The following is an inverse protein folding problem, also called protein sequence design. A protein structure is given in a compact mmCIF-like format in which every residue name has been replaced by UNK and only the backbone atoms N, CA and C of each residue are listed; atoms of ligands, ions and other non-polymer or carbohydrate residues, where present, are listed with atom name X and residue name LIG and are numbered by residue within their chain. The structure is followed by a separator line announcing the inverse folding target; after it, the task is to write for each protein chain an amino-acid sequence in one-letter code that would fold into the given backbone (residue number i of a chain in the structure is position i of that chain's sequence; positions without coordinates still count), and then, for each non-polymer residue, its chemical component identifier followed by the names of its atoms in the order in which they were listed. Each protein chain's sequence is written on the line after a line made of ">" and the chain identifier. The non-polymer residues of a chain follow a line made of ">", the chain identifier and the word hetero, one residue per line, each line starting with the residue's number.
data_IF_412238270954
#
_entry.id   IF_412238270954
#
_cell.length_a   1.000
_cell.length_b   1.000
_cell.length_c   1.000
_cell.angle_alpha   90.00
_cell.angle_beta   90.00
_cell.angle_gamma   90.00
#
_symmetry.space_group_name_H-M   'P 1'
#
loop_
_entity.id
_entity.type
_entity.pdbx_description
1 polymer ?
#
# COMPACT_ATOMS: atom_id res chain seq x y z
N UNK A 1 1.74 11.41 7.31
CA UNK A 1 1.74 10.42 8.03
C UNK A 1 3.26 10.21 8.56
N UNK A 2 4.02 10.84 8.80
CA UNK A 2 5.10 10.73 9.65
C UNK A 2 4.84 11.53 11.21
N UNK A 3 4.34 12.34 10.62
CA UNK A 3 3.48 13.42 11.57
C UNK A 3 2.67 12.78 12.27
N UNK A 4 1.78 12.00 11.78
CA UNK A 4 0.56 11.49 12.93
C UNK A 4 0.91 10.32 13.74
N UNK A 5 2.46 9.68 12.88
CA UNK A 5 2.64 8.73 13.81
C UNK A 5 3.87 8.73 14.72
N UNK A 6 4.55 10.07 14.57
CA UNK A 6 5.21 10.60 15.76
C UNK A 6 4.47 10.59 16.73
N UNK A 7 3.35 11.52 16.70
CA UNK A 7 2.42 11.81 17.62
C UNK A 7 1.73 10.40 18.48
N UNK A 8 1.08 9.29 17.54
CA UNK A 8 0.96 8.02 18.00
C UNK A 8 1.82 6.77 18.87
N UNK A 9 3.10 6.98 18.21
CA UNK A 9 4.68 6.96 18.60
C UNK A 9 5.01 7.01 19.91
N UNK A 10 4.43 8.26 20.59
CA UNK A 10 4.99 8.56 22.30
C UNK A 10 5.36 7.27 23.11
N UNK A 11 6.60 7.38 23.26
CA UNK A 11 7.03 5.95 23.97
C UNK A 11 7.14 4.85 23.72
N UNK A 12 7.00 4.86 21.96
CA UNK A 12 7.10 3.32 21.31
C UNK A 12 8.38 3.67 20.43
N UNK A 13 8.86 2.63 20.01
CA UNK A 13 10.36 2.72 18.94
C UNK A 13 9.35 3.21 17.39
N UNK A 14 10.05 4.35 16.65
CA UNK A 14 9.36 4.68 15.20
C UNK A 14 10.74 5.30 14.44
N UNK A 15 11.03 4.70 13.27
CA UNK A 15 12.17 4.94 12.33
C UNK A 15 11.74 5.25 11.18
N UNK A 16 12.12 5.98 10.56
CA UNK A 16 12.01 6.45 9.09
C UNK A 16 12.90 5.90 7.79
N UNK A 17 12.13 5.90 6.74
CA UNK A 17 13.24 5.05 5.91
C UNK A 17 12.63 6.03 4.35
N UNK A 18 13.37 6.53 3.92
CA UNK A 18 12.98 7.37 2.28
C UNK A 18 13.99 6.29 1.29
N UNK A 19 13.43 5.52 0.54
CA UNK A 19 13.76 5.25 -0.72
C UNK A 19 13.88 5.77 -2.02
N UNK A 20 15.41 6.36 -2.13
CA UNK A 20 15.89 7.05 -3.55
C UNK A 20 15.55 6.20 -4.37
N UNK A 21 15.25 6.54 -5.32
CA UNK A 21 15.56 5.64 -6.59
C UNK A 21 16.30 6.07 -7.58
N UNK A 22 16.68 7.59 -7.66
CA UNK A 22 17.91 8.32 -8.46
C UNK A 22 16.99 8.11 -9.79
N UNK A 23 16.17 8.09 -9.77
CA UNK A 23 15.14 8.72 -11.06
C UNK A 23 15.03 10.29 -11.39
N UNK A 24 15.37 10.99 -10.92
CA UNK A 24 15.43 12.22 -11.33
C UNK A 24 16.51 12.94 -10.48
N UNK A 25 16.88 14.11 -10.94
CA UNK A 25 18.24 15.05 -10.01
C UNK A 25 17.74 15.42 -8.68
N UNK A 26 16.74 15.55 -8.60
CA UNK A 26 16.25 16.30 -7.70
C UNK A 26 16.15 15.01 -6.25
N UNK A 27 15.87 13.84 -6.29
CA UNK A 27 15.78 12.45 -5.32
C UNK A 27 16.22 13.15 -4.73
N UNK A 28 17.87 12.90 -4.86
CA UNK A 28 18.49 13.18 -3.17
C UNK A 28 18.48 14.38 -2.64
N UNK A 29 17.96 15.51 -3.18
CA UNK A 29 17.55 16.10 -2.56
C UNK A 29 16.15 16.12 -1.58
N UNK A 30 15.20 15.61 -2.24
CA UNK A 30 13.89 15.28 -1.60
C UNK A 30 14.14 14.55 -0.31
N UNK A 31 14.77 13.56 -0.52
CA UNK A 31 15.20 12.36 0.60
C UNK A 31 16.03 13.20 1.82
N UNK A 32 16.74 14.17 1.33
CA UNK A 32 17.36 14.54 2.93
C UNK A 32 16.82 15.91 3.44
N UNK A 33 15.44 16.55 2.37
CA UNK A 33 14.44 17.47 2.93
C UNK A 33 13.38 16.31 4.09
N UNK A 34 13.18 15.06 3.46
CA UNK A 34 12.50 14.39 4.62
C UNK A 34 13.28 13.87 6.09
N UNK A 35 14.45 13.79 5.58
CA UNK A 35 15.51 13.29 6.74
C UNK A 35 15.65 14.45 7.58
N UNK A 36 15.73 15.78 7.20
CA UNK A 36 15.70 16.93 8.38
C UNK A 36 14.44 16.86 8.57
N UNK A 37 13.29 16.82 8.08
CA UNK A 37 12.40 16.49 8.64
C UNK A 37 11.61 15.55 10.27
N UNK A 38 12.47 14.54 9.76
CA UNK A 38 12.21 13.28 10.51
C UNK A 38 13.49 13.63 12.02
N UNK A 39 14.22 14.16 11.40
CA UNK A 39 15.18 14.82 12.43
C UNK A 39 14.79 15.82 13.88
N UNK A 40 13.84 16.80 13.00
CA UNK A 40 13.47 17.60 13.33
C UNK A 40 12.12 17.15 14.96
N UNK A 41 11.42 16.05 13.84
CA UNK A 41 10.69 15.31 15.14
C UNK A 41 11.28 14.18 16.19
N UNK A 42 12.55 14.00 16.25
CA UNK A 42 13.44 13.25 17.07
C UNK A 42 13.33 11.80 16.43
N UNK A 43 13.27 11.50 15.28
CA UNK A 43 13.23 10.14 14.93
C UNK A 43 14.55 9.94 13.91
N UNK A 44 14.80 8.49 13.91
CA UNK A 44 16.23 8.16 13.71
C UNK A 44 15.42 7.95 11.67
N UNK A 45 16.87 8.69 10.79
CA UNK A 45 15.98 8.30 9.74
C UNK A 45 17.28 7.91 8.72
N UNK A 46 16.98 6.93 7.35
CA UNK A 46 17.81 6.43 6.65
C UNK A 46 17.65 6.84 5.33
N UNK A 47 18.06 6.84 4.54
CA UNK A 47 18.29 7.04 2.97
C UNK A 47 18.41 6.41 2.44
N UNK A 48 17.76 4.82 1.71
CA UNK A 48 18.07 3.35 1.03
C UNK A 48 17.71 3.99 -0.14
N UNK A 49 18.99 3.99 -0.81
CA UNK A 49 19.23 4.22 -2.53
C UNK A 49 19.13 2.61 -2.88
N UNK A 50 18.28 2.66 -4.37
CA UNK A 50 18.22 1.94 -5.33
C UNK A 50 19.44 2.03 -5.92
N UNK A 51 20.28 0.77 -7.05
CA UNK A 51 20.67 1.04 -7.51
C UNK A 51 19.86 -0.49 -8.57
N UNK A 52 19.87 0.22 -9.95
CA UNK A 52 18.73 -0.34 -10.98
C UNK A 52 19.85 -1.61 -11.70
N UNK A 53 19.81 -2.70 -11.62
CA UNK A 53 20.14 -3.99 -12.07
C UNK A 53 20.12 -3.89 -13.31
N UNK A 54 19.39 -3.93 -14.33
CA UNK A 54 18.88 -3.99 -15.32
C UNK A 54 18.45 -2.90 -15.78
N UNK A 55 18.81 -2.18 -17.57
CA UNK A 55 17.85 -1.27 -18.44
C UNK A 55 16.65 -1.73 -18.44
N UNK A 56 16.12 -3.23 -18.63
CA UNK A 56 15.72 -4.00 -19.53
C UNK A 56 14.23 -4.08 -18.71
N UNK A 57 12.62 -3.81 -19.11
CA UNK A 57 11.50 -4.35 -18.46
C UNK A 57 11.06 -2.67 -17.79
N UNK A 58 9.89 -3.18 -17.04
CA UNK A 58 9.07 -2.06 -16.71
C UNK A 58 9.60 -1.09 -15.50
N UNK A 59 10.07 -0.34 -15.94
CA UNK A 59 11.05 0.38 -14.80
C UNK A 59 10.09 0.53 -13.60
N UNK A 60 8.77 1.39 -13.88
CA UNK A 60 7.87 1.47 -12.12
C UNK A 60 7.61 -0.05 -11.31
N UNK A 61 7.41 -1.39 -11.95
CA UNK A 61 7.61 -2.14 -11.42
C UNK A 61 8.69 -3.04 -10.40
N UNK A 62 9.52 -2.33 -10.97
CA UNK A 62 11.16 -2.97 -10.66
C UNK A 62 11.45 -1.82 -9.30
N UNK A 63 11.09 -0.52 -9.74
CA UNK A 63 11.17 0.98 -8.76
C UNK A 63 9.88 0.46 -7.43
N UNK A 64 9.13 -0.14 -7.49
CA UNK A 64 7.78 -0.62 -6.59
C UNK A 64 8.27 -1.45 -5.78
N UNK A 65 8.98 -2.60 -6.62
CA UNK A 65 9.73 -4.28 -5.87
C UNK A 65 11.00 -3.58 -5.34
N UNK A 66 12.04 -2.93 -5.91
CA UNK A 66 13.12 -2.61 -4.96
C UNK A 66 12.32 -1.94 -3.84
N UNK A 67 11.84 -0.43 -3.89
CA UNK A 67 11.06 -0.26 -2.89
C UNK A 67 11.20 -1.10 -1.43
N UNK A 68 9.92 -2.10 -1.47
CA UNK A 68 9.73 -3.26 -0.87
C UNK A 68 10.71 -3.95 -0.64
N UNK A 69 11.79 -4.04 -0.86
CA UNK A 69 12.63 -5.31 -0.73
C UNK A 69 13.63 -4.16 -0.12
N UNK A 70 14.37 -3.37 -0.47
CA UNK A 70 14.91 -2.20 0.76
C UNK A 70 13.95 -1.93 2.04
N UNK A 71 13.04 -1.45 2.19
CA UNK A 71 12.00 -1.66 3.21
C UNK A 71 11.95 -2.49 4.39
N UNK A 72 11.96 -3.78 3.73
CA UNK A 72 11.93 -4.86 4.23
C UNK A 72 13.21 -5.38 5.40
N UNK A 73 14.04 -5.10 4.20
CA UNK A 73 15.55 -5.88 4.58
C UNK A 73 16.23 -4.59 5.37
N UNK A 74 16.11 -3.43 5.45
CA UNK A 74 15.95 -2.45 6.53
C UNK A 74 15.31 -2.19 7.98
N UNK A 75 14.41 -2.23 7.90
CA UNK A 75 13.41 -3.21 8.73
C UNK A 75 13.65 -4.14 9.99
N UNK A 76 13.98 -5.14 8.82
CA UNK A 76 14.51 -6.37 9.61
C UNK A 76 15.80 -6.49 10.41
N UNK A 77 16.70 -5.71 9.60
CA UNK A 77 18.17 -5.46 10.14
C UNK A 77 18.36 -4.62 11.18
N UNK A 78 16.70 -3.92 11.18
CA UNK A 78 16.80 -2.96 12.85
C UNK A 78 15.58 -3.62 13.81
N UNK A 79 15.30 -4.96 13.54
CA UNK A 79 14.22 -5.68 14.53
C UNK A 79 13.00 -4.44 14.48
N UNK A 80 12.33 -4.25 13.66
CA UNK A 80 11.10 -3.40 13.39
C UNK A 80 10.07 -4.55 13.29
N UNK A 81 8.91 -5.09 14.02
CA UNK A 81 8.13 -5.73 13.53
C UNK A 81 7.17 -5.03 12.32
N UNK A 82 6.96 -4.33 11.93
CA UNK A 82 5.88 -4.02 11.03
C UNK A 82 6.76 -2.32 10.07
N UNK A 83 6.16 -2.21 8.96
CA UNK A 83 6.54 -1.33 7.79
C UNK A 83 5.03 -0.47 7.91
N UNK A 84 5.25 0.71 8.18
CA UNK A 84 3.76 1.90 7.58
C UNK A 84 3.82 2.15 6.35
N UNK A 85 2.95 2.09 5.22
CA UNK A 85 3.29 3.07 3.85
C UNK A 85 1.68 4.23 3.86
N UNK A 86 2.07 5.11 3.22
CA UNK A 86 1.16 6.23 3.31
C UNK A 86 0.02 6.38 2.29
N UNK A 87 -0.21 5.15 2.18
CA UNK A 87 -1.69 5.40 1.49
C UNK A 87 -3.16 5.54 2.00
N UNK A 88 -3.62 6.29 1.18
CA UNK A 88 -4.87 7.18 1.72
C UNK A 88 -5.98 6.35 1.05
N UNK A 89 -7.24 7.05 1.18
CA UNK A 89 -8.44 7.03 1.15
C UNK A 89 -8.32 7.07 -0.69
N UNK A 90 -7.77 8.06 -1.18
CA UNK A 90 -7.32 8.42 -2.65
C UNK A 90 -6.48 7.12 -3.25
N UNK A 91 -5.89 6.64 -3.02
CA UNK A 91 -4.99 5.63 -3.29
C UNK A 91 -5.81 4.00 -3.74
N UNK A 92 -6.78 3.96 -2.77
CA UNK A 92 -7.84 3.02 -2.71
C UNK A 92 -8.60 2.90 -3.93
N UNK A 93 -9.19 3.87 -4.21
CA UNK A 93 -10.69 4.43 -5.00
C UNK A 93 -9.73 4.65 -6.05
N UNK A 94 -8.25 4.94 -6.54
CA UNK A 94 -7.65 4.81 -8.03
C UNK A 94 -7.21 3.43 -7.74
N UNK A 95 -6.46 2.39 -7.28
CA UNK A 95 -6.64 1.17 -7.25
C UNK A 95 -8.04 0.10 -7.74
N UNK A 96 -9.09 0.84 -6.83
CA UNK A 96 -10.25 -0.09 -7.27
C UNK A 96 -10.98 0.21 -8.67
N UNK A 97 -10.69 1.45 -9.67
CA UNK A 97 -11.34 2.38 -10.56
C UNK A 97 -10.25 1.38 -11.75
N UNK A 98 -9.02 1.09 -11.42
CA UNK A 98 -8.23 0.37 -12.61
C UNK A 98 -8.76 -1.12 -12.32
N UNK A 99 -8.54 -1.57 -11.85
CA UNK A 99 -8.60 -3.15 -11.29
C UNK A 99 -10.30 -3.21 -12.00
N UNK A 100 -11.25 -2.50 -11.38
CA UNK A 100 -12.72 -2.40 -12.64
C UNK A 100 -12.03 -2.57 -13.98
N UNK A 101 -11.92 -1.29 -14.70
CA UNK A 101 -11.35 -1.47 -15.73
C UNK A 101 -11.02 -2.39 -16.47
N UNK A 102 -10.13 -3.31 -15.73
CA UNK A 102 -8.95 -4.48 -16.19
C UNK A 102 -9.77 -5.42 -15.90
N UNK A 103 -11.11 -5.64 -15.64
CA UNK A 103 -11.91 -6.79 -15.50
C UNK A 103 -11.94 -7.75 -14.05
N UNK A 104 -11.28 -6.84 -13.24
CA UNK A 104 -10.69 -8.32 -11.91
C UNK A 104 -11.62 -8.87 -11.57
N UNK A 105 -11.69 -10.44 -11.05
CA UNK A 105 -12.53 -10.60 -10.15
C UNK A 105 -12.44 -9.87 -8.58
N UNK A 106 -13.30 -10.77 -7.42
CA UNK A 106 -13.21 -10.17 -6.21
C UNK A 106 -11.88 -10.13 -5.67
N UNK A 107 -10.83 -11.04 -5.84
CA UNK A 107 -9.67 -10.88 -5.19
C UNK A 107 -8.89 -9.52 -5.91
N UNK A 108 -9.23 -9.19 -7.09
CA UNK A 108 -8.52 -7.88 -7.77
C UNK A 108 -9.54 -7.02 -7.23
N UNK A 109 -10.47 -7.13 -7.19
CA UNK A 109 -11.54 -5.74 -6.81
C UNK A 109 -11.18 -4.80 -4.99
N UNK A 110 -10.68 -6.15 -4.24
CA UNK A 110 -10.38 -6.28 -2.65
C UNK A 110 -9.32 -5.08 -2.42
N UNK A 111 -8.92 -4.21 -3.84
CA UNK A 111 -7.87 -3.20 -3.78
C UNK A 111 -6.43 -3.83 -2.85
N UNK A 112 -6.58 -3.13 -1.71
CA UNK A 112 -5.56 -2.67 -0.69
C UNK A 112 -6.40 -2.53 0.78
N UNK A 113 -5.54 -3.79 1.71
CA UNK A 113 -6.44 -4.36 3.02
C UNK A 113 -5.39 -3.37 4.07
N UNK A 114 -5.64 -2.71 5.05
CA UNK A 114 -5.02 -1.81 6.10
C UNK A 114 -3.62 -2.70 6.34
N UNK A 115 -4.06 -4.13 6.33
CA UNK A 115 -2.19 -4.52 6.74
C UNK A 115 -1.95 -6.01 5.67
N UNK A 116 -0.87 -6.51 5.61
CA UNK A 116 -0.66 -7.73 4.57
C UNK A 116 0.51 -8.24 5.28
N UNK A 117 1.20 -9.49 5.48
CA UNK A 117 2.39 -10.32 5.78
C UNK A 117 3.28 -9.89 4.36
N UNK A 118 4.11 -9.29 3.74
CA UNK A 118 5.13 -9.78 3.04
C UNK A 118 6.11 -9.30 2.75
N UNK A 119 7.59 -10.26 2.02
CA UNK A 119 8.70 -9.79 2.09
C UNK A 119 9.10 -10.01 3.72
N UNK A 120 8.52 -11.07 4.43
CA UNK A 120 8.83 -11.62 5.48
C UNK A 120 8.77 -10.12 6.80
N UNK A 121 7.88 -9.89 6.05
CA UNK A 121 7.28 -8.16 7.28
C UNK A 121 5.85 -8.20 7.43
N UNK A 122 5.61 -7.33 8.37
CA UNK A 122 3.93 -6.59 8.36
C UNK A 122 4.10 -5.01 7.50
N UNK A 123 3.74 -5.42 7.20
CA UNK A 123 2.98 -3.87 6.39
C UNK A 123 1.74 -3.45 6.45
N UNK A 124 1.73 -1.77 7.00
CA UNK A 124 0.30 -1.50 7.67
C UNK A 124 0.07 -0.12 6.63
N UNK A 125 -0.92 -0.03 6.58
CA UNK A 125 -1.80 1.16 5.87
C UNK A 125 -2.43 2.62 6.64
N UNK A 126 -2.25 2.46 7.96
CA UNK A 126 -2.78 3.57 8.92
C UNK A 126 -3.88 4.52 8.49
N UNK A 127 -3.57 5.06 7.47
CA UNK A 127 -4.05 6.44 6.16
C UNK A 127 -5.50 5.88 5.62
N UNK A 128 -5.44 4.52 5.28
CA UNK A 128 -6.41 3.84 4.22
C UNK A 128 -7.96 4.68 4.46
N UNK A 129 -8.07 4.90 5.40
CA UNK A 129 -9.71 5.61 6.04
C UNK A 129 -9.60 7.36 5.52
N UNK A 130 -8.40 7.87 5.49
CA UNK A 130 -8.25 9.05 5.46
C UNK A 130 -7.87 9.57 3.81
N UNK A 131 -9.02 11.04 3.63
CA UNK A 131 -8.52 11.46 2.40
C UNK A 131 -7.25 12.26 2.20
N UNK A 132 -7.22 12.93 0.95
CA UNK A 132 -5.59 13.33 0.65
C UNK A 132 -6.22 14.85 0.93
N UNK A 133 -7.42 15.83 1.30
CA UNK A 133 -7.80 16.95 1.26
C UNK A 133 -7.54 16.68 2.62
N UNK A 134 -8.23 16.33 3.54
CA UNK A 134 -7.86 16.19 5.18
C UNK A 134 -7.04 16.07 5.54
N UNK A 135 -5.89 15.64 5.21
CA UNK A 135 -4.18 15.27 5.33
C UNK A 135 -3.86 16.66 4.73
N UNK A 136 -4.16 17.52 3.96
CA UNK A 136 -3.50 18.83 3.67
C UNK A 136 -4.04 19.51 4.42
N UNK A 137 -5.07 19.55 4.38
CA UNK A 137 -5.90 20.62 5.90
C UNK A 137 -5.13 20.04 6.98
N UNK A 138 -4.78 19.00 7.60
CA UNK A 138 -4.20 18.79 8.70
C UNK A 138 -2.70 19.47 8.78
N UNK A 139 -2.11 19.00 7.82
CA UNK A 139 -0.91 20.11 7.69
C UNK A 139 -1.02 21.55 7.66
N UNK A 140 -1.59 21.91 6.84
CA UNK A 140 -1.82 23.24 6.89
C UNK A 140 -2.02 23.95 8.39
N UNK A 141 -2.92 23.55 8.53
CA UNK A 141 -3.37 23.70 9.88
C UNK A 141 -2.22 23.96 10.81
N UNK A 142 -1.00 23.28 10.87
CA UNK A 142 0.19 22.63 11.85
C UNK A 142 1.34 23.39 10.92
N UNK A 143 1.16 24.45 10.14
CA UNK A 143 2.47 25.21 9.68
C UNK A 143 3.37 24.03 9.09
N UNK A 144 2.48 22.47 8.46
CA UNK A 144 3.70 21.54 8.22
C UNK A 144 3.61 21.80 6.63
N UNK A 145 4.81 21.78 6.27
CA UNK A 145 5.33 21.91 4.56
C UNK A 145 5.13 20.02 4.09
N UNK A 146 5.12 20.09 3.10
CA UNK A 146 5.16 18.75 2.33
C UNK A 146 5.96 19.02 1.00
N UNK A 147 6.52 17.77 0.24
CA UNK A 147 6.84 17.81 -0.94
C UNK A 147 5.80 17.01 -1.85
N UNK A 148 5.36 18.00 -2.84
CA UNK A 148 4.51 17.23 -4.37
C UNK A 148 5.84 16.48 -4.96
N UNK A 149 5.96 15.41 -5.19
CA UNK A 149 6.30 14.43 -5.88
C UNK A 149 5.93 14.37 -7.35
N UNK A 150 6.47 14.99 -8.37
CA UNK A 150 5.92 15.42 -9.97
C UNK A 150 5.96 14.00 -10.70
N UNK A 151 6.05 12.76 -10.28
CA UNK A 151 5.54 11.43 -10.81
C UNK A 151 4.65 11.48 -10.35
N UNK A 152 3.91 11.32 -9.44
CA UNK A 152 2.53 11.87 -9.38
C UNK A 152 1.46 12.35 -10.07
N UNK A 153 1.98 13.21 -11.19
CA UNK A 153 1.10 13.78 -12.50
C UNK A 153 1.42 13.61 -14.04
N UNK A 154 1.96 12.33 -13.80
CA UNK A 154 2.64 11.74 -15.24
C UNK A 154 1.24 11.39 -15.57
N UNK A 155 0.89 11.42 -16.84
CA UNK A 155 -0.73 11.20 -17.02
C UNK A 155 -0.83 9.88 -18.36
N UNK A 156 0.65 9.07 -17.88
CA UNK A 156 1.17 7.72 -18.61
C UNK A 156 1.12 6.83 -18.28
N UNK A 157 0.41 7.35 -16.40
CA UNK A 157 0.22 6.08 -15.48
C UNK A 157 -0.91 5.74 -15.80
N UNK A 158 -1.48 4.86 -15.93
CA UNK A 158 -3.07 4.36 -15.42
C UNK A 158 -3.40 5.18 -14.46
N UNK A 159 -2.92 5.17 -13.11
CA UNK A 159 -3.26 5.45 -11.71
C UNK A 159 -3.48 7.38 -11.70
N UNK A 160 -2.83 8.27 -12.92
CA UNK A 160 -3.50 9.00 -13.09
C UNK A 160 -4.98 9.71 -13.97
N UNK A 161 -4.96 8.25 -15.15
CA UNK A 161 -6.08 8.33 -15.95
C UNK A 161 -7.47 8.22 -14.64
N UNK A 162 -7.22 6.90 -13.77
CA UNK A 162 -8.20 6.93 -12.75
C UNK A 162 -8.17 7.98 -11.76
N UNK A 163 -7.54 8.91 -11.37
CA UNK A 163 -7.48 9.63 -10.57
C UNK A 163 -8.29 11.16 -11.47
N UNK A 164 -8.24 10.86 -12.83
CA UNK A 164 -8.93 12.25 -13.72
C UNK A 164 -10.70 11.55 -14.34
N UNK A 165 -10.79 10.06 -14.72
CA UNK A 165 -12.02 9.48 -14.18
C UNK A 165 -12.82 9.63 -13.02
N UNK A 166 -12.45 9.89 -11.90
CA UNK A 166 -12.45 9.59 -10.47
C UNK A 166 -13.43 11.38 -10.56
N UNK A 167 -12.43 12.38 -11.06
CA UNK A 167 -12.88 13.69 -10.70
C UNK A 167 -14.03 14.03 -11.84
N UNK A 168 -13.66 13.05 -12.90
CA UNK A 168 -14.41 13.75 -14.38
C UNK A 168 -16.51 13.09 -14.30
N UNK A 169 -16.22 11.89 -13.57
CA UNK A 169 -17.26 11.85 -13.33
C UNK A 169 -18.16 11.93 -11.97
N UNK A 170 -17.30 12.63 -11.39
CA UNK A 170 -17.43 13.41 -9.98
C UNK A 170 -18.33 11.83 -8.97
N UNK A 171 -17.26 10.98 -9.13
CA UNK A 171 -17.34 9.89 -8.32
C UNK A 171 -16.64 10.12 -6.63
N UNK A 172 -17.37 9.79 -5.60
CA UNK A 172 -17.12 9.74 -3.94
C UNK A 172 -15.98 8.92 -3.73
N UNK A 173 -14.71 9.89 -3.50
CA UNK A 173 -13.78 9.37 -3.09
C UNK A 173 -14.04 8.07 -2.15
N UNK A 174 -14.40 8.70 -1.04
CA UNK A 174 -14.55 8.19 0.56
C UNK A 174 -15.85 6.69 0.17
N UNK A 175 -16.90 6.85 -0.48
CA UNK A 175 -17.69 5.70 -1.10
C UNK A 175 -16.79 4.77 -2.16
N UNK A 176 -16.31 4.95 -2.53
CA UNK A 176 -15.35 3.74 -3.73
C UNK A 176 -14.48 3.17 -2.93
N UNK A 177 -13.73 4.25 -1.57
CA UNK A 177 -12.96 3.21 -0.64
C UNK A 177 -13.38 2.69 0.26
N UNK A 178 -14.66 2.88 0.62
CA UNK A 178 -16.01 1.58 1.65
C UNK A 178 -16.07 1.13 0.59
N UNK A 179 -16.73 1.19 -0.91
CA UNK A 179 -16.75 0.07 -1.59
C UNK A 179 -15.65 -0.96 -1.59
N UNK A 180 -14.66 -0.60 -1.64
CA UNK A 180 -13.23 -1.29 -1.71
C UNK A 180 -12.94 -2.24 -0.35
N UNK A 181 -13.75 -1.76 0.79
CA UNK A 181 -13.19 -2.42 1.59
C UNK A 181 -14.81 -3.08 1.62
N UNK A 182 -15.35 -3.01 1.58
CA UNK A 182 -16.71 -4.11 1.61
C UNK A 182 -16.10 -5.29 0.84
N UNK A 183 -15.48 -5.37 -0.40
CA UNK A 183 -15.28 -5.65 -1.02
C UNK A 183 -13.91 -6.61 -0.54
N UNK A 184 -13.24 -6.33 0.19
CA UNK A 184 -11.95 -6.87 1.06
C UNK A 184 -13.14 -7.93 1.77
N UNK A 185 -14.04 -7.23 2.69
CA UNK A 185 -14.65 -8.16 3.55
C UNK A 185 -15.32 -9.61 2.86
N UNK A 186 -15.73 -9.67 1.92
CA UNK A 186 -16.45 -10.32 0.88
C UNK A 186 -15.43 -11.55 1.18
N UNK A 187 -14.31 -10.84 0.03
CA UNK A 187 -13.19 -11.67 -0.47
C UNK A 187 -12.66 -12.79 1.12
N UNK A 188 -12.39 -12.21 2.20
CA UNK A 188 -12.31 -12.76 3.64
C UNK A 188 -12.98 -13.95 4.27
N UNK A 189 -14.10 -13.22 3.98
CA UNK A 189 -15.72 -14.51 4.15
C UNK A 189 -15.47 -15.12 3.09
N UNK A 190 -15.22 -15.42 2.13
CA UNK A 190 -14.82 -16.76 1.06
C UNK A 190 -13.61 -17.24 1.53
N UNK A 191 -12.51 -16.44 1.90
CA UNK A 191 -11.37 -17.69 2.08
C UNK A 191 -11.74 -17.95 3.20
N UNK A 192 -12.16 -17.49 4.37
CA UNK A 192 -12.25 -18.54 5.22
C UNK A 192 -13.16 -19.44 5.40
N UNK A 193 -14.29 -19.62 4.74
CA UNK A 193 -14.99 -20.49 4.28
C UNK A 193 -14.38 -21.76 3.37
N UNK A 194 -13.86 -20.93 2.43
CA UNK A 194 -12.78 -22.27 1.49
C UNK A 194 -11.95 -22.89 2.29
N UNK A 195 -11.21 -22.53 3.36
CA UNK A 195 -10.68 -22.95 4.36
C UNK A 195 -11.25 -23.84 5.24
N UNK A 196 -12.64 -23.41 5.39
CA UNK A 196 -13.15 -24.67 6.42
C UNK A 196 -13.72 -25.62 5.60
N UNK A 197 -14.05 -25.75 4.31
CA UNK A 197 -14.43 -26.80 3.49
C UNK A 197 -13.34 -27.64 2.97
N UNK A 198 -12.28 -27.07 3.05
CA UNK A 198 -10.70 -27.10 2.94
C UNK A 198 -10.37 -28.07 4.11
N UNK A 199 -10.74 -28.03 5.63
CA UNK A 199 -10.01 -28.90 6.78
C UNK A 199 -10.71 -30.87 6.15
N UNK A 200 -11.63 -30.84 5.38
CA UNK A 200 -11.92 -32.37 4.61
C UNK A 200 -10.88 -32.71 3.71
N UNK A 201 -9.85 -32.02 3.15
CA UNK A 201 -9.55 -32.09 1.86
C UNK A 201 -8.30 -33.06 2.30
N UNK A 202 -8.05 -34.00 1.57
CA UNK A 202 -6.88 -34.65 1.48
C UNK A 202 -6.29 -34.40 0.03
N UNK A 203 -4.67 -34.48 0.76
CA UNK A 203 -3.47 -34.13 -0.30
C UNK A 203 -2.44 -35.29 -0.38
N UNK A 204 -2.83 -36.02 -1.37
CA UNK A 204 -1.58 -37.20 -2.06
C UNK A 204 -1.04 -37.47 -3.07
N UNK A 205 -0.15 -37.51 -3.16
CA UNK A 205 1.11 -37.34 -3.84
C UNK A 205 0.44 -36.41 -5.23
N UNK A 206 0.40 -34.97 -4.91
CA UNK A 206 -0.22 -33.94 -5.75
C UNK A 206 -1.38 -33.79 -6.12
N UNK A 207 -2.25 -35.16 -5.69
CA UNK A 207 -4.09 -34.81 -5.69
C UNK A 207 -4.63 -34.48 -4.63
N UNK A 208 -5.47 -33.89 -5.19
CA UNK A 208 -6.29 -32.78 -3.76
C UNK A 208 -7.74 -33.82 -4.08
N UNK A 209 -8.00 -34.12 -3.29
CA UNK A 209 -9.42 -35.30 -2.39
C UNK A 209 -10.10 -34.01 -1.71
N UNK A 210 -11.17 -33.44 -2.19
CA UNK A 210 -12.57 -33.16 -1.22
C UNK A 210 -13.39 -34.02 -0.99
N UNK A 211 -14.09 -33.18 0.24
CA UNK A 211 -15.44 -34.59 0.44
C UNK A 211 -16.24 -33.75 -0.39
N UNK A 212 -17.09 -34.36 -1.22
CA UNK A 212 -18.23 -34.23 -2.15
C UNK A 212 -19.49 -33.68 -1.75
N UNK A 213 -19.41 -33.97 -0.06
CA UNK A 213 -20.78 -32.96 0.93
C UNK A 213 -20.47 -31.55 0.94
N UNK A 214 -19.17 -31.72 1.44
CA UNK A 214 -18.97 -30.14 1.73
C UNK A 214 -18.87 -29.24 0.19
N UNK A 215 -18.82 -29.75 -0.75
CA UNK A 215 -18.65 -28.66 -1.72
C UNK A 215 -19.98 -28.70 -2.48
N UNK A 216 -21.26 -29.65 -2.10
CA UNK A 216 -22.55 -29.51 -2.27
C UNK A 216 -23.17 -28.75 -1.21
N UNK A 217 -22.78 -28.44 -0.15
CA UNK A 217 -23.36 -27.56 1.11
C UNK A 217 -22.74 -26.39 0.88
N UNK A 218 -21.75 -26.06 -0.09
CA UNK A 218 -21.02 -25.01 -0.26
C UNK A 218 -21.88 -23.78 -1.30
N UNK A 219 -21.80 -22.77 -0.62
CA UNK A 219 -22.63 -21.54 -1.66
C UNK A 219 -22.01 -21.30 -2.68
N UNK A 220 -23.02 -21.48 -4.06
CA UNK A 220 -22.77 -21.33 -4.74
C UNK A 220 -21.44 -20.09 -5.46
#
# INVERSE_FOLDING_TARGET
>A
MMHVAAEWARGRRLMVATVDHGLREDSAQEAEEVARAARALGLPHAILLWRRDTQVGNLMAQARDARLRLLSGWAQHNDLPAVALGHTANDLAETLVMRLARGSGIDGLAAMAEWRDAFGMRWLRPMLGAGRADLRDWLSARGIGWIDDPTNDNADYDRVRARQAIASLGLDVSGLARSAGHIGDARDALSDYAALVSKEAEAERGSLTLSRAALREAPP
#
